data_IF_989950873942
#
_entry.id   IF_989950873942
#
_cell.length_a   1.000
_cell.length_b   1.000
_cell.length_c   1.000
_cell.angle_alpha   90.00
_cell.angle_beta   90.00
_cell.angle_gamma   90.00
#
_symmetry.space_group_name_H-M   'P 1'
#
loop_
_entity.id
_entity.type
_entity.pdbx_description
1 polymer ?
#
# COMPACT_ATOMS: atom_id res chain seq x y z
N UNK A 1 10.06 -3.24 17.00
CA UNK A 1 9.70 -2.23 16.03
C UNK A 1 8.04 -1.66 16.50
N UNK A 2 7.83 -0.93 17.63
CA UNK A 2 6.06 -0.47 17.42
C UNK A 2 5.66 -0.20 16.41
N UNK A 3 4.59 -0.96 15.57
CA UNK A 3 3.55 -0.85 15.05
C UNK A 3 3.21 0.39 15.68
N UNK A 4 3.13 2.15 14.71
CA UNK A 4 2.32 2.77 15.16
C UNK A 4 0.94 3.06 14.68
N UNK A 5 0.04 3.48 15.20
CA UNK A 5 -1.68 3.41 14.62
C UNK A 5 -1.29 4.57 13.82
N UNK A 6 -2.04 4.57 12.57
CA UNK A 6 -2.27 5.51 11.54
C UNK A 6 -3.89 6.07 12.43
N UNK A 7 -3.72 7.45 12.06
CA UNK A 7 -4.56 8.21 11.98
C UNK A 7 -4.84 8.69 11.41
N UNK A 8 -6.61 8.53 11.15
CA UNK A 8 -7.92 9.24 10.03
C UNK A 8 -8.31 10.12 10.56
N UNK A 9 -8.22 11.30 9.61
CA UNK A 9 -9.47 12.44 10.35
C UNK A 9 -10.10 11.91 8.98
N UNK A 10 -11.69 12.09 9.87
CA UNK A 10 -12.88 11.93 9.17
C UNK A 10 -13.62 13.32 9.70
N UNK A 11 -13.56 13.53 8.16
CA UNK A 11 -13.91 15.38 8.28
C UNK A 11 -15.61 15.31 7.88
N UNK A 12 -16.82 15.90 8.31
CA UNK A 12 -18.32 15.89 7.75
C UNK A 12 -18.77 17.13 7.94
N UNK A 13 -19.03 17.89 6.58
CA UNK A 13 -19.32 18.86 5.89
C UNK A 13 -20.91 19.10 5.99
N UNK A 14 -21.52 19.74 6.96
CA UNK A 14 -23.40 19.54 7.10
C UNK A 14 -23.26 20.79 5.74
N UNK A 15 -24.68 20.72 5.47
CA UNK A 15 -25.36 21.57 4.83
C UNK A 15 -26.57 22.21 5.48
N UNK A 16 -26.99 21.72 7.05
CA UNK A 16 -27.80 22.38 7.41
C UNK A 16 -27.18 23.46 8.19
N UNK A 17 -26.41 24.84 7.26
CA UNK A 17 -25.78 25.88 7.91
C UNK A 17 -27.14 26.70 8.24
N UNK A 18 -27.06 28.15 8.71
CA UNK A 18 -28.03 28.70 9.26
C UNK A 18 -28.44 29.22 7.54
N UNK A 19 -29.83 29.72 7.37
CA UNK A 19 -29.93 30.51 6.15
C UNK A 19 -28.69 31.65 5.72
N UNK A 20 -28.56 31.33 4.21
CA UNK A 20 -27.44 32.24 3.93
C UNK A 20 -26.18 32.16 4.33
N UNK A 21 -25.40 30.84 5.05
CA UNK A 21 -24.34 30.57 4.81
C UNK A 21 -23.96 29.35 3.95
N UNK A 22 -22.58 30.08 3.30
CA UNK A 22 -22.38 28.80 1.89
C UNK A 22 -21.75 27.65 2.62
N UNK A 23 -21.94 26.57 2.27
CA UNK A 23 -21.47 25.34 2.46
C UNK A 23 -19.45 25.09 2.50
N UNK A 24 -19.00 26.33 1.71
CA UNK A 24 -17.51 26.14 1.66
C UNK A 24 -17.23 28.05 3.12
N UNK A 25 -18.10 28.18 3.36
CA UNK A 25 -17.82 29.03 4.58
C UNK A 25 -16.77 28.70 5.46
N UNK A 26 -15.96 29.30 6.27
CA UNK A 26 -15.45 28.89 7.20
C UNK A 26 -16.01 28.90 8.53
N UNK A 27 -17.33 29.32 8.73
CA UNK A 27 -18.34 28.84 9.93
C UNK A 27 -18.60 27.37 9.96
N UNK A 28 -18.97 27.02 7.96
CA UNK A 28 -19.24 25.75 7.55
C UNK A 28 -18.24 24.58 8.38
N UNK A 29 -16.79 24.90 8.18
CA UNK A 29 -15.75 23.95 8.98
C UNK A 29 -15.76 23.65 10.31
N UNK A 30 -16.28 24.96 11.17
CA UNK A 30 -16.05 25.08 12.82
C UNK A 30 -16.95 24.23 13.23
N UNK A 31 -18.72 24.26 12.50
CA UNK A 31 -19.43 22.76 12.63
C UNK A 31 -19.06 21.68 11.98
N UNK A 32 -18.36 21.43 11.23
CA UNK A 32 -18.04 19.77 10.79
C UNK A 32 -17.57 19.66 11.78
N UNK A 33 -18.51 17.53 11.92
CA UNK A 33 -18.48 16.79 12.84
C UNK A 33 -16.57 16.10 11.94
N UNK A 34 -15.61 16.50 13.05
CA UNK A 34 -14.18 15.63 12.93
C UNK A 34 -14.04 14.67 13.76
N UNK A 35 -13.99 13.26 12.99
CA UNK A 35 -13.28 12.26 14.10
C UNK A 35 -11.80 11.78 13.81
N UNK A 36 -11.52 11.43 14.96
CA UNK A 36 -9.71 10.80 14.74
C UNK A 36 -10.18 9.56 15.06
N UNK A 37 -9.94 8.72 13.85
CA UNK A 37 -9.74 7.19 13.99
C UNK A 37 -8.50 6.83 14.27
N UNK A 38 -8.60 5.60 14.75
CA UNK A 38 -7.16 5.07 14.78
C UNK A 38 -7.22 3.41 14.54
N UNK A 39 -6.52 3.43 13.27
CA UNK A 39 -6.58 2.09 12.71
C UNK A 39 -5.05 1.33 12.43
N UNK A 40 -4.70 0.08 12.20
CA UNK A 40 -3.37 -0.42 12.33
C UNK A 40 -3.20 -0.55 10.81
N UNK A 41 -3.78 -0.34 9.53
CA UNK A 41 -3.50 -0.55 8.42
C UNK A 41 -4.39 0.82 7.81
N UNK A 42 -4.38 0.87 6.47
CA UNK A 42 -4.99 1.58 5.40
C UNK A 42 -5.67 0.23 4.50
N UNK A 43 -7.28 -0.12 5.34
CA UNK A 43 -7.11 -1.15 3.88
C UNK A 43 -8.26 -0.81 2.28
N UNK A 44 -7.84 -0.62 1.50
CA UNK A 44 -7.68 -0.24 0.47
C UNK A 44 -8.74 -0.61 -0.58
N UNK A 45 -9.67 0.15 -1.15
CA UNK A 45 -10.64 -0.78 -2.05
C UNK A 45 -9.87 -0.67 -3.71
N UNK A 46 -9.33 -1.79 -4.08
CA UNK A 46 -8.83 -2.19 -5.47
C UNK A 46 -9.73 -2.53 -6.60
N UNK A 47 -11.02 -3.30 -6.11
CA UNK A 47 -12.11 -3.26 -7.35
C UNK A 47 -12.40 -2.41 -8.51
N UNK A 48 -11.75 -1.08 -7.98
CA UNK A 48 -12.57 -0.20 -9.09
C UNK A 48 -10.66 0.19 -9.64
N UNK A 49 -9.85 0.27 -8.74
CA UNK A 49 -8.30 1.19 -8.91
C UNK A 49 -7.24 -0.12 -9.63
N UNK A 50 -6.46 0.59 -10.44
CA UNK A 50 -5.25 -0.35 -10.93
C UNK A 50 -4.38 0.11 -10.03
N UNK A 51 -3.59 0.55 -9.14
CA UNK A 51 -2.49 1.20 -8.34
C UNK A 51 -2.80 1.68 -6.85
N UNK A 52 -1.88 1.42 -6.58
CA UNK A 52 -2.38 1.82 -4.70
C UNK A 52 -2.15 3.33 -4.81
N UNK A 53 -1.89 3.82 -5.49
CA UNK A 53 -1.70 5.48 -5.38
C UNK A 53 -3.15 6.09 -5.62
N UNK A 54 -3.75 5.13 -6.70
CA UNK A 54 -4.78 5.83 -7.41
C UNK A 54 -6.38 5.05 -6.00
N UNK A 55 -5.96 4.11 -5.48
CA UNK A 55 -6.45 3.52 -4.27
C UNK A 55 -6.80 4.36 -3.27
N UNK A 56 -5.53 4.97 -2.83
CA UNK A 56 -5.16 6.54 -1.88
C UNK A 56 -6.16 7.55 -2.64
N UNK A 57 -5.94 7.67 -3.50
CA UNK A 57 -6.60 8.94 -4.04
C UNK A 57 -8.26 8.97 -3.56
N UNK A 58 -8.72 7.29 -4.29
CA UNK A 58 -10.35 7.00 -3.92
C UNK A 58 -10.30 7.23 -2.61
N UNK A 59 -9.56 6.39 -2.03
CA UNK A 59 -9.78 6.67 -0.07
C UNK A 59 -9.77 7.68 0.50
N UNK A 60 -8.96 8.87 -0.18
CA UNK A 60 -9.31 10.70 0.39
C UNK A 60 -10.33 11.32 -0.46
N UNK A 61 -11.02 10.39 -1.49
CA UNK A 61 -11.42 11.65 -2.16
C UNK A 61 -12.76 12.30 -1.28
N UNK A 62 -13.15 13.38 -1.60
CA UNK A 62 -14.61 13.71 -1.19
C UNK A 62 -15.68 12.92 -1.71
N UNK A 63 -16.06 12.33 -0.18
CA UNK A 63 -17.60 11.53 -0.86
C UNK A 63 -19.07 12.48 -0.53
N UNK A 64 -19.82 12.33 -1.77
CA UNK A 64 -21.06 13.41 -1.67
C UNK A 64 -21.73 12.80 -1.13
N UNK A 65 -22.52 12.51 0.23
CA UNK A 65 -23.73 12.06 0.59
C UNK A 65 -25.02 12.61 -0.10
N UNK A 66 -25.64 12.19 -1.17
CA UNK A 66 -26.77 12.49 -1.83
C UNK A 66 -27.05 11.25 -2.32
N UNK A 67 -28.89 11.26 -2.24
CA UNK A 67 -29.36 10.73 -2.91
C UNK A 67 -30.51 9.49 -1.87
N UNK A 68 -31.49 9.79 -1.43
CA UNK A 68 -32.61 9.07 -0.46
C UNK A 68 -31.71 8.23 0.40
N UNK A 69 -31.32 7.34 0.41
CA UNK A 69 -30.54 6.62 1.29
C UNK A 69 -29.12 7.04 2.06
N UNK A 70 -28.85 7.70 1.65
CA UNK A 70 -27.17 8.13 1.59
C UNK A 70 -27.14 9.53 2.25
N UNK A 71 -28.31 10.06 2.37
CA UNK A 71 -28.39 11.73 3.07
C UNK A 71 -28.00 11.69 4.34
N UNK A 72 -27.15 12.47 4.72
CA UNK A 72 -26.59 12.52 6.13
C UNK A 72 -27.80 12.66 7.34
N UNK A 73 -28.20 12.33 8.08
CA UNK A 73 -28.94 12.30 9.22
C UNK A 73 -28.38 12.92 10.13
N UNK A 74 -28.93 15.13 10.20
CA UNK A 74 -28.40 16.01 11.04
C UNK A 74 -28.44 15.35 12.48
N UNK A 75 -28.04 14.77 13.56
CA UNK A 75 -28.09 14.95 14.50
C UNK A 75 -28.46 15.96 15.72
N UNK A 76 -28.44 17.10 15.26
CA UNK A 76 -29.32 18.03 16.42
C UNK A 76 -30.64 18.48 15.40
N UNK A 77 -30.49 18.30 14.16
CA UNK A 77 -31.98 19.04 14.00
C UNK A 77 -33.02 17.69 13.07
N UNK A 78 -32.36 16.39 13.17
CA UNK A 78 -32.94 15.25 13.17
C UNK A 78 -33.52 14.79 11.28
N UNK A 79 -33.14 15.48 10.42
CA UNK A 79 -33.67 15.61 9.27
C UNK A 79 -32.51 14.86 8.28
N UNK A 80 -32.75 14.85 7.20
CA UNK A 80 -31.44 13.89 6.46
C UNK A 80 -31.16 15.41 5.09
N UNK A 81 -29.99 15.59 5.60
CA UNK A 81 -29.79 16.58 4.13
C UNK A 81 -28.08 15.89 3.19
N UNK A 82 -27.90 16.87 2.44
CA UNK A 82 -26.70 16.54 1.37
C UNK A 82 -25.40 17.15 2.65
N UNK A 83 -24.23 16.08 2.58
CA UNK A 83 -23.31 16.09 3.07
C UNK A 83 -22.03 16.07 2.14
N UNK A 84 -21.15 16.61 2.94
CA UNK A 84 -19.59 16.07 1.94
C UNK A 84 -18.94 15.10 3.03
N UNK A 85 -18.30 14.34 2.90
CA UNK A 85 -17.63 13.39 4.40
C UNK A 85 -16.13 13.03 3.53
N UNK A 86 -15.18 13.54 3.61
CA UNK A 86 -14.08 13.42 3.53
C UNK A 86 -13.15 12.12 4.62
N UNK A 87 -12.28 11.24 4.15
CA UNK A 87 -11.33 10.81 5.18
C UNK A 87 -9.70 10.76 4.42
N UNK A 88 -8.87 11.45 5.75
CA UNK A 88 -7.62 12.09 5.10
C UNK A 88 -6.62 11.22 6.56
N UNK A 89 -5.70 11.48 6.20
CA UNK A 89 -4.42 11.37 7.13
C UNK A 89 -4.45 12.14 8.32
N UNK A 90 -4.11 12.13 9.90
CA UNK A 90 -3.84 12.73 9.98
C UNK A 90 -2.44 13.05 10.74
N UNK A 91 -1.74 11.74 11.22
CA UNK A 91 -1.14 11.09 11.41
C UNK A 91 -0.41 9.99 10.97
N UNK A 92 0.53 10.05 9.88
CA UNK A 92 1.02 8.77 10.00
C UNK A 92 1.88 8.00 10.19
N UNK A 93 2.20 6.97 10.88
CA UNK A 93 3.08 5.83 11.48
C UNK A 93 4.20 5.84 10.62
N UNK A 94 5.68 5.31 11.91
CA UNK A 94 6.66 5.11 10.97
C UNK A 94 6.59 3.88 9.78
N UNK A 95 5.56 3.29 9.95
CA UNK A 95 5.95 2.11 9.53
C UNK A 95 4.15 1.95 9.47
N UNK A 96 3.81 2.24 7.86
CA UNK A 96 2.69 2.06 7.13
C UNK A 96 2.57 0.76 6.73
N UNK A 97 1.10 -0.03 6.76
CA UNK A 97 0.93 -1.11 6.62
C UNK A 97 -0.23 -1.20 6.06
N UNK A 98 -0.64 -1.36 4.55
CA UNK A 98 -1.82 -1.30 3.38
C UNK A 98 -2.38 -2.31 3.22
N UNK A 99 -3.34 -2.69 3.16
CA UNK A 99 -3.84 -3.83 3.28
C UNK A 99 -5.05 -3.59 1.66
N UNK A 100 -5.04 -4.69 1.07
CA UNK A 100 -5.76 -4.39 -0.57
C UNK A 100 -6.55 -5.04 -0.57
N UNK A 101 -7.86 -4.75 -0.19
CA UNK A 101 -9.12 -5.57 -0.34
C UNK A 101 -9.79 -6.12 -1.15
N UNK A 102 -8.89 -7.50 -1.83
CA UNK A 102 -9.02 -8.33 -2.85
C UNK A 102 -10.50 -8.96 -2.97
N UNK A 103 -11.19 -8.44 -2.42
CA UNK A 103 -12.41 -8.94 -2.19
C UNK A 103 -13.61 -7.49 -2.05
N UNK A 104 -15.14 -8.20 -2.74
CA UNK A 104 -16.20 -7.69 -2.88
C UNK A 104 -17.49 -8.53 -2.03
N UNK A 105 -18.28 -7.66 -1.27
CA UNK A 105 -19.43 -7.56 -0.32
C UNK A 105 -19.84 -8.91 -1.08
N UNK A 106 -20.55 -8.47 -2.51
CA UNK A 106 -21.07 -9.19 -3.17
C UNK A 106 -21.24 -10.34 -3.68
N UNK A 107 -19.77 -10.71 -4.15
CA UNK A 107 -19.00 -11.96 -4.05
C UNK A 107 -18.08 -12.36 -3.54
N UNK A 108 -18.17 -12.73 -2.06
CA UNK A 108 -17.65 -12.25 -0.89
C UNK A 108 -16.26 -13.81 -1.14
N UNK A 109 -17.03 -15.14 -2.03
CA UNK A 109 -15.91 -16.09 -2.40
C UNK A 109 -14.92 -15.94 -3.72
N UNK A 110 -14.69 -15.04 -4.29
CA UNK A 110 -14.24 -14.49 -5.52
C UNK A 110 -13.18 -13.70 -5.04
N UNK A 111 -11.72 -14.19 -5.24
CA UNK A 111 -10.49 -13.10 -4.88
C UNK A 111 -10.47 -12.15 -6.23
N UNK A 112 -10.52 -10.98 -5.80
CA UNK A 112 -9.68 -10.04 -7.03
C UNK A 112 -8.21 -10.49 -7.40
N UNK A 113 -8.50 -10.81 -8.68
CA UNK A 113 -6.73 -11.50 -8.57
C UNK A 113 -6.35 -10.31 -10.09
N UNK A 114 -6.92 -8.88 -10.17
CA UNK A 114 -6.25 -8.49 -11.24
C UNK A 114 -5.08 -7.92 -10.68
N UNK A 115 -3.86 -7.27 -11.41
CA UNK A 115 -2.83 -6.32 -11.44
C UNK A 115 -3.15 -4.80 -10.65
N UNK A 116 -2.45 -5.07 -9.40
CA UNK A 116 -2.78 -3.77 -8.99
C UNK A 116 -0.85 -3.44 -8.67
N UNK A 117 -0.75 -2.14 -9.66
CA UNK A 117 0.54 -1.45 -9.57
C UNK A 117 0.66 -0.62 -8.01
N UNK A 118 2.39 -0.79 -7.65
CA UNK A 118 2.56 -0.53 -6.30
C UNK A 118 4.28 0.25 -6.81
N UNK A 119 4.87 1.17 -6.06
CA UNK A 119 5.99 1.54 -6.69
C UNK A 119 7.24 1.06 -5.24
N UNK A 120 8.35 1.17 -5.21
CA UNK A 120 9.18 0.99 -4.38
C UNK A 120 9.25 2.28 -3.62
N UNK A 121 9.01 3.55 -3.99
CA UNK A 121 8.41 4.78 -3.29
C UNK A 121 6.88 5.16 -3.40
N UNK A 122 6.48 5.30 -2.30
CA UNK A 122 5.18 6.03 -1.91
C UNK A 122 5.40 7.36 -1.31
N UNK A 123 4.86 8.45 -2.25
CA UNK A 123 4.74 9.99 -0.97
C UNK A 123 3.23 9.92 -0.78
N UNK A 124 2.86 10.27 0.33
CA UNK A 124 1.86 10.07 1.43
C UNK A 124 1.00 11.73 1.63
N UNK A 125 2.30 12.72 1.02
CA UNK A 125 1.90 14.42 1.38
C UNK A 125 0.35 14.86 1.10
N UNK A 126 0.06 13.85 -0.48
CA UNK A 126 -1.08 14.65 -0.88
C UNK A 126 -2.51 13.78 0.01
N UNK A 127 -2.25 12.79 0.66
CA UNK A 127 -3.10 12.15 1.47
C UNK A 127 -3.39 12.61 2.89
N UNK A 128 -2.88 13.26 3.45
CA UNK A 128 -2.66 13.81 4.63
C UNK A 128 -3.05 15.54 5.14
N UNK A 129 -3.46 15.27 6.03
CA UNK A 129 -4.60 16.97 6.07
C UNK A 129 -3.51 18.09 7.16
N UNK A 130 -2.13 17.33 7.92
CA UNK A 130 -1.77 17.95 8.50
C UNK A 130 -0.33 18.57 7.80
N UNK A 131 0.08 20.05 8.67
CA UNK A 131 1.37 20.48 7.97
C UNK A 131 2.72 19.21 8.09
N UNK A 132 3.23 18.73 6.65
CA UNK A 132 4.20 17.84 6.92
C UNK A 132 5.06 17.72 5.45
N UNK A 133 6.02 17.95 5.93
CA UNK A 133 7.41 18.10 4.77
C UNK A 133 7.30 16.85 4.85
N UNK A 134 7.69 16.52 3.23
CA UNK A 134 8.00 15.28 2.39
C UNK A 134 7.96 13.74 2.73
N UNK A 135 6.54 13.87 3.49
CA UNK A 135 6.57 12.26 3.62
C UNK A 135 6.54 11.21 2.55
N UNK A 136 7.86 10.65 2.56
CA UNK A 136 8.18 9.43 1.62
C UNK A 136 8.17 8.38 2.27
N UNK A 137 8.04 6.90 2.07
CA UNK A 137 8.12 6.06 2.67
C UNK A 137 8.57 5.36 1.15
N UNK A 138 9.61 4.15 1.52
CA UNK A 138 10.38 2.87 0.77
C UNK A 138 9.47 1.70 1.24
N UNK A 139 9.35 0.87 0.18
CA UNK A 139 8.49 -0.62 0.33
C UNK A 139 9.63 -1.45 1.38
N UNK A 140 9.38 -2.23 1.99
CA UNK A 140 10.25 -2.70 2.64
C UNK A 140 9.50 -4.47 2.61
N UNK A 141 8.04 -4.82 2.66
CA UNK A 141 7.46 -5.99 2.58
C UNK A 141 6.24 -5.93 1.55
N UNK A 142 6.34 -7.44 1.25
CA UNK A 142 5.11 -7.52 0.17
C UNK A 142 4.47 -9.21 0.72
N UNK A 143 3.72 -8.98 1.23
CA UNK A 143 2.56 -10.07 1.44
C UNK A 143 1.83 -10.65 0.12
N UNK A 144 1.99 -11.66 0.01
CA UNK A 144 1.49 -12.55 -1.34
C UNK A 144 0.76 -13.33 -0.86
N UNK A 145 -0.52 -13.61 -1.32
CA UNK A 145 -1.71 -14.73 -1.03
C UNK A 145 -1.99 -15.31 -2.45
N UNK A 146 -1.44 -16.31 -2.95
CA UNK A 146 -1.74 -17.29 -3.79
C UNK A 146 -3.08 -18.13 -3.37
N UNK A 147 -3.88 -18.03 -4.52
CA UNK A 147 -5.15 -19.06 -4.62
C UNK A 147 -6.08 -18.43 -4.94
N UNK A 148 -7.01 -18.82 -6.11
CA UNK A 148 -8.51 -18.23 -6.29
C UNK A 148 -9.49 -17.64 -5.65
N UNK A 149 -9.35 -18.36 -4.05
CA UNK A 149 -10.49 -18.15 -3.58
C UNK A 149 -9.91 -17.38 -2.24
N UNK A 150 -10.70 -16.29 -1.85
CA UNK A 150 -10.45 -15.44 0.06
C UNK A 150 -10.21 -16.66 1.12
N UNK A 151 -10.95 -17.78 0.63
CA UNK A 151 -10.99 -18.91 1.77
C UNK A 151 -9.85 -19.60 2.20
N UNK A 152 -9.20 -19.73 0.70
CA UNK A 152 -7.98 -21.15 0.88
C UNK A 152 -6.85 -20.20 -0.27
N UNK A 153 -5.72 -20.63 0.07
CA UNK A 153 -4.58 -20.17 -0.88
C UNK A 153 -3.44 -20.49 0.14
N UNK A 154 -2.08 -20.20 0.15
CA UNK A 154 -0.84 -20.43 0.27
C UNK A 154 -0.15 -18.80 0.18
N UNK A 155 -0.23 -18.34 1.79
CA UNK A 155 1.16 -17.62 1.78
C UNK A 155 2.52 -17.31 1.34
N UNK A 156 2.80 -15.84 0.99
CA UNK A 156 4.48 -16.24 1.09
C UNK A 156 4.87 -14.78 1.05
N UNK A 157 6.17 -14.44 1.49
CA UNK A 157 6.09 -12.89 1.15
C UNK A 157 7.84 -12.33 0.52
N UNK A 158 7.94 -11.14 0.28
CA UNK A 158 8.87 -10.60 -0.23
C UNK A 158 9.32 -9.63 0.67
N UNK A 159 10.63 -9.98 1.26
CA UNK A 159 10.95 -8.66 1.97
C UNK A 159 12.66 -8.07 1.86
N UNK A 160 12.57 -6.99 1.82
CA UNK A 160 13.49 -6.11 1.34
C UNK A 160 14.66 -5.77 3.10
N UNK A 161 15.71 -5.76 2.59
CA UNK A 161 16.71 -6.26 3.41
C UNK A 161 17.75 -4.66 3.39
N UNK A 162 18.06 -4.14 4.65
CA UNK A 162 19.03 -3.07 5.04
C UNK A 162 20.11 -3.08 3.94
N UNK A 163 20.79 -4.48 3.22
CA UNK A 163 21.87 -3.95 1.91
C UNK A 163 21.13 -4.32 0.80
N UNK A 164 20.12 -3.92 0.71
CA UNK A 164 19.28 -3.55 -0.64
C UNK A 164 18.95 -4.82 -1.24
N UNK A 165 18.60 -6.21 -0.69
CA UNK A 165 18.14 -6.87 -1.61
C UNK A 165 17.02 -7.29 -0.69
N UNK A 166 16.32 -8.15 -2.15
CA UNK A 166 14.86 -8.63 -1.84
C UNK A 166 15.07 -10.27 -1.68
N UNK A 167 14.39 -10.93 -0.49
CA UNK A 167 14.17 -12.23 -0.27
C UNK A 167 13.00 -12.55 -0.71
N UNK A 168 13.03 -13.58 -1.51
CA UNK A 168 11.59 -14.56 -0.93
C UNK A 168 11.45 -15.83 -0.19
N UNK A 169 10.44 -15.12 0.94
CA UNK A 169 10.19 -16.38 1.87
C UNK A 169 9.17 -17.03 1.53
N UNK A 170 8.77 -18.50 1.77
CA UNK A 170 8.08 -19.40 1.44
C UNK A 170 8.18 -20.60 2.06
N UNK A 171 7.56 -20.46 3.33
CA UNK A 171 7.32 -21.93 5.06
C UNK A 171 8.74 -21.84 4.77
N UNK A 172 9.47 -22.75 4.87
CA UNK A 172 10.60 -23.01 5.16
C UNK A 172 12.40 -22.69 3.89
N UNK A 173 11.71 -21.97 3.23
CA UNK A 173 12.78 -21.83 1.94
C UNK A 173 12.98 -19.95 1.84
N UNK A 174 13.93 -20.05 1.87
CA UNK A 174 14.58 -18.79 1.97
C UNK A 174 15.34 -18.23 0.70
N UNK A 175 15.03 -18.05 -0.25
CA UNK A 175 15.93 -17.49 -1.35
C UNK A 175 16.25 -15.70 -2.07
N UNK A 176 16.90 -15.67 -2.91
CA UNK A 176 16.65 -14.23 -3.32
C UNK A 176 16.05 -13.93 -4.31
N UNK A 177 15.50 -13.09 -4.65
CA UNK A 177 14.05 -12.75 -5.53
C UNK A 177 14.04 -11.16 -5.26
N UNK A 178 13.31 -11.09 -6.37
CA UNK A 178 13.22 -9.45 -6.73
C UNK A 178 11.57 -8.96 -7.08
N UNK A 179 10.94 -8.18 -6.47
CA UNK A 179 10.08 -7.53 -6.82
C UNK A 179 10.08 -6.72 -7.87
N UNK A 180 10.23 -7.68 -9.19
CA UNK A 180 9.86 -6.84 -10.68
C UNK A 180 8.80 -6.26 -10.99
N UNK A 181 8.68 -5.37 -11.65
CA UNK A 181 7.20 -4.91 -12.54
C UNK A 181 6.60 -5.93 -13.58
N UNK A 182 7.68 -7.03 -13.81
CA UNK A 182 7.57 -7.96 -14.14
C UNK A 182 6.84 -8.90 -13.73
N UNK A 183 5.66 -8.42 -13.40
CA UNK A 183 4.59 -9.53 -13.26
C UNK A 183 4.08 -10.85 -13.88
N UNK A 184 4.82 -11.89 -13.58
CA UNK A 184 5.51 -13.21 -14.03
C UNK A 184 3.42 -13.50 -14.37
N UNK A 185 3.35 -13.34 -15.60
CA UNK A 185 1.58 -13.91 -15.62
C UNK A 185 1.47 -15.62 -15.92
N UNK A 186 2.91 -16.01 -15.93
CA UNK A 186 2.85 -17.59 -15.61
C UNK A 186 2.82 -18.09 -14.47
N UNK A 187 3.20 -17.31 -13.06
CA UNK A 187 2.89 -17.69 -11.61
C UNK A 187 1.82 -17.59 -11.36
N UNK A 188 0.74 -16.76 -11.36
CA UNK A 188 -0.68 -16.12 -11.25
C UNK A 188 -1.42 -17.81 -11.85
N UNK A 189 -0.92 -18.03 -13.55
CA UNK A 189 -1.59 -19.30 -13.81
C UNK A 189 -1.18 -20.81 -12.93
N UNK A 190 -0.14 -20.72 -11.82
CA UNK A 190 -0.34 -21.77 -10.84
C UNK A 190 1.13 -22.94 -11.84
N UNK A 191 1.93 -21.91 -12.62
CA UNK A 191 2.92 -22.73 -12.56
C UNK A 191 4.18 -22.54 -12.31
N UNK A 192 4.66 -23.02 -11.24
CA UNK A 192 5.98 -22.90 -10.71
C UNK A 192 6.80 -22.67 -12.01
N UNK A 193 7.59 -21.79 -12.02
CA UNK A 193 8.78 -21.64 -12.65
C UNK A 193 9.23 -23.05 -12.12
N UNK A 194 10.07 -24.13 -12.98
CA UNK A 194 10.62 -25.41 -12.74
C UNK A 194 12.04 -24.57 -12.73
N UNK A 195 12.71 -24.09 -11.56
CA UNK A 195 13.81 -24.16 -11.01
C UNK A 195 14.88 -24.89 -12.06
N UNK A 196 15.34 -24.37 -12.54
CA UNK A 196 16.92 -25.54 -13.02
C UNK A 196 17.29 -25.38 -11.71
N UNK A 197 17.89 -26.89 -11.55
CA UNK A 197 18.42 -27.52 -10.45
C UNK A 197 20.23 -27.00 -10.87
N UNK A 198 20.84 -25.79 -10.43
CA UNK A 198 21.94 -26.41 -10.64
C UNK A 198 22.42 -27.83 -11.08
N UNK A 199 22.54 -28.51 -12.27
CA UNK A 199 22.95 -29.71 -12.57
C UNK A 199 24.49 -30.11 -11.79
N UNK A 200 24.51 -30.81 -11.30
CA UNK A 200 25.55 -31.61 -10.59
C UNK A 200 27.08 -31.18 -11.74
N UNK A 201 27.76 -30.48 -11.14
CA UNK A 201 29.01 -30.43 -12.52
C UNK A 201 29.62 -31.51 -13.07
N UNK A 202 28.98 -31.91 -13.56
CA UNK A 202 29.84 -32.49 -14.87
C UNK A 202 31.32 -31.67 -15.16
N UNK A 203 32.69 -32.18 -14.08
CA UNK A 203 34.04 -32.12 -14.59
C UNK A 203 34.47 -30.85 -15.66
N UNK A 204 34.72 -29.67 -15.24
CA UNK A 204 35.36 -28.92 -16.39
C UNK A 204 35.27 -27.13 -15.31
N UNK A 205 36.56 -27.00 -15.05
CA UNK A 205 37.09 -25.40 -14.80
C UNK A 205 36.32 -24.38 -16.34
N UNK A 206 35.71 -23.65 -15.94
CA UNK A 206 35.31 -22.60 -17.01
C UNK A 206 36.03 -21.58 -16.46
N UNK A 207 36.80 -20.84 -17.36
CA UNK A 207 38.27 -19.39 -16.97
C UNK A 207 36.76 -18.60 -16.81
N UNK A 208 36.07 -18.40 -18.05
CA UNK A 208 35.04 -17.26 -18.13
C UNK A 208 34.58 -16.88 -17.17
N UNK A 209 33.56 -17.80 -16.22
CA UNK A 209 32.82 -17.84 -15.26
C UNK A 209 33.47 -16.80 -13.89
N UNK A 210 35.46 -17.20 -13.85
CA UNK A 210 35.96 -16.28 -12.67
C UNK A 210 36.04 -15.43 -13.38
N UNK A 211 36.24 -15.03 -14.59
CA UNK A 211 36.28 -13.71 -15.18
C UNK A 211 35.67 -12.23 -14.88
N UNK A 212 34.46 -12.84 -15.01
CA UNK A 212 32.81 -12.65 -14.52
C UNK A 212 32.58 -12.31 -13.42
N UNK A 213 33.08 -13.12 -12.45
CA UNK A 213 33.01 -12.95 -10.96
C UNK A 213 33.83 -11.95 -10.35
N UNK A 214 34.98 -11.93 -10.76
CA UNK A 214 36.00 -11.07 -10.60
C UNK A 214 35.64 -9.37 -11.09
N UNK A 215 35.09 -9.45 -11.76
CA UNK A 215 34.72 -8.12 -12.73
C UNK A 215 33.80 -7.65 -11.71
N UNK A 216 32.89 -8.64 -11.45
CA UNK A 216 31.94 -8.09 -10.45
C UNK A 216 32.19 -7.60 -8.74
N UNK A 217 33.16 -8.32 -8.74
CA UNK A 217 33.44 -8.12 -7.10
C UNK A 217 34.43 -6.65 -7.03
N UNK A 218 35.20 -6.16 -8.36
CA UNK A 218 35.71 -4.89 -8.28
C UNK A 218 34.81 -3.84 -8.40
N UNK A 219 33.68 -4.14 -8.95
CA UNK A 219 32.58 -3.03 -9.44
C UNK A 219 31.94 -3.21 -7.57
N UNK A 220 31.86 -4.13 -6.97
CA UNK A 220 31.34 -3.71 -5.70
C UNK A 220 32.08 -3.09 -4.62
N UNK A 221 33.68 -3.31 -4.39
CA UNK A 221 34.58 -2.26 -3.67
C UNK A 221 34.43 -0.58 -3.79
N UNK A 222 34.13 -0.79 -5.21
CA UNK A 222 33.48 1.08 -5.62
C UNK A 222 32.56 1.32 -5.50
N UNK A 223 31.62 0.72 -4.91
CA UNK A 223 30.16 1.74 -4.00
C UNK A 223 30.22 1.51 -2.73
N UNK A 224 31.11 0.92 -2.13
CA UNK A 224 31.46 1.04 -0.31
C UNK A 224 31.83 2.19 0.20
N UNK A 225 32.15 2.99 -0.64
CA UNK A 225 32.70 4.28 -0.33
C UNK A 225 31.60 5.37 0.26
N UNK A 226 30.38 5.34 0.19
CA UNK A 226 29.44 6.43 0.20
C UNK A 226 28.84 6.64 1.28
N UNK A 227 28.77 7.53 2.18
CA UNK A 227 28.68 7.30 3.42
C UNK A 227 27.11 7.38 4.28
N UNK A 228 26.66 6.07 5.06
CA UNK A 228 25.80 6.24 5.84
C UNK A 228 25.49 7.89 6.73
N UNK A 229 24.14 8.45 6.66
CA UNK A 229 23.60 8.84 7.39
C UNK A 229 22.34 9.26 6.92
N UNK A 230 20.92 8.89 7.37
CA UNK A 230 19.76 9.68 6.91
C UNK A 230 19.29 7.66 6.45
N UNK A 231 18.42 7.18 7.84
CA UNK A 231 17.14 6.09 7.01
C UNK A 231 16.04 6.38 7.23
N UNK A 232 15.35 6.13 5.81
CA UNK A 232 13.81 6.20 5.15
C UNK A 232 12.92 5.37 6.13
N UNK A 233 11.65 6.30 5.79
CA UNK A 233 10.55 5.26 6.47
C UNK A 233 10.24 3.91 5.48
N UNK A 234 9.16 3.67 6.15
CA UNK A 234 9.17 1.88 5.70
C UNK A 234 7.55 1.60 5.46
N UNK A 235 6.85 0.90 4.41
CA UNK A 235 5.83 0.23 4.06
C UNK A 235 6.14 -0.91 3.95
#
# INVERSE_FOLDING_TARGET
>A
MRMGMINLLESMHKCCLHSGVPSESQSAYEMSLIHKIFFLDLSLEVSKTDSVLKALEHFTAVEQLDGGARHYKCQRCKVKVRAQKQLTVDKAPYVLTIHLKRFESHMPQLKIDKKVHFEPTLIMKPFVSGPCDDLKYTLYGVLVHAGWSTHSGHYYCFVHTSHGLWYYLDDNRVSLGYVLDEWDEEYDRGKRKKVKRPRDPISGWNPFQEIASMKAQRKRIKTDRVSYRDQPFRI
#
